data_IF_756091848721
#
_entry.id   IF_756091848721
#
_cell.length_a   1.000
_cell.length_b   1.000
_cell.length_c   1.000
_cell.angle_alpha   90.00
_cell.angle_beta   90.00
_cell.angle_gamma   90.00
#
_symmetry.space_group_name_H-M   'P 1'
#
loop_
_entity.id
_entity.type
_entity.pdbx_description
1 polymer ?
#
# COMPACT_ATOMS: atom_id res chain seq x y z
N UNK A 1 6.44 10.94 1.44
CA UNK A 1 7.00 10.37 0.15
C UNK A 1 7.08 9.40 0.08
N UNK A 2 5.64 8.56 -1.04
CA UNK A 2 5.34 7.45 -0.93
C UNK A 2 4.80 6.78 -2.58
N UNK A 3 5.00 5.66 -2.99
CA UNK A 3 4.68 5.02 -3.69
C UNK A 3 5.94 3.93 -4.31
N UNK A 4 5.45 2.99 -4.95
CA UNK A 4 6.92 1.86 -5.06
C UNK A 4 6.64 1.02 -6.42
N UNK A 5 7.74 0.85 -7.24
CA UNK A 5 6.89 0.20 -8.42
C UNK A 5 8.72 -0.53 -8.22
N UNK A 6 8.70 -1.91 -8.72
CA UNK A 6 9.63 -2.88 -8.54
C UNK A 6 10.09 -2.89 -10.23
N UNK A 7 11.49 -2.83 -10.45
CA UNK A 7 12.39 -2.84 -11.67
C UNK A 7 12.60 -4.59 -11.49
N UNK A 8 12.26 -5.38 -11.99
CA UNK A 8 12.86 -6.57 -12.05
C UNK A 8 13.30 -6.88 -13.54
N UNK A 9 14.63 -7.68 -13.24
CA UNK A 9 15.21 -8.28 -14.28
C UNK A 9 15.47 -9.37 -14.23
N UNK A 10 16.74 -9.91 -14.55
CA UNK A 10 17.44 -11.25 -15.17
C UNK A 10 18.55 -11.49 -15.68
N UNK A 11 19.51 -11.37 -14.84
CA UNK A 11 21.41 -11.10 -15.49
C UNK A 11 22.26 -12.05 -15.54
N UNK A 12 21.89 -13.16 -16.08
CA UNK A 12 22.84 -14.57 -15.74
C UNK A 12 24.02 -14.56 -16.26
N UNK A 13 25.21 -15.41 -15.61
CA UNK A 13 26.45 -15.70 -15.74
C UNK A 13 26.72 -17.09 -16.26
N UNK A 14 27.52 -17.37 -17.35
CA UNK A 14 27.91 -18.66 -17.27
C UNK A 14 28.79 -19.01 -16.36
N UNK A 15 29.61 -18.36 -15.40
CA UNK A 15 30.21 -18.44 -13.82
C UNK A 15 29.66 -18.25 -12.85
N UNK A 16 29.35 -19.99 -12.49
CA UNK A 16 28.44 -19.99 -11.52
C UNK A 16 28.59 -19.62 -10.31
N UNK A 17 30.17 -18.51 -9.98
CA UNK A 17 30.32 -18.26 -8.54
C UNK A 17 30.64 -17.11 -8.97
N UNK A 18 30.16 -16.28 -9.88
CA UNK A 18 29.94 -14.77 -10.20
C UNK A 18 29.02 -14.30 -9.42
N UNK A 19 29.45 -13.08 -8.95
CA UNK A 19 28.54 -11.94 -8.52
C UNK A 19 28.37 -10.87 -9.67
N UNK A 20 27.01 -10.86 -10.09
CA UNK A 20 26.93 -9.79 -11.18
C UNK A 20 26.12 -8.74 -10.46
N UNK A 21 26.87 -7.57 -10.56
CA UNK A 21 26.20 -6.36 -10.16
C UNK A 21 25.41 -5.63 -11.94
N UNK A 22 24.14 -4.92 -11.55
CA UNK A 22 23.48 -4.56 -12.12
C UNK A 22 22.59 -3.31 -11.33
N UNK A 23 23.34 -2.47 -12.44
CA UNK A 23 22.91 -0.71 -12.39
C UNK A 23 21.23 -0.31 -13.16
N UNK A 24 20.67 0.81 -12.46
CA UNK A 24 19.35 0.70 -13.07
C UNK A 24 19.02 2.39 -12.53
N UNK A 25 18.40 2.86 -13.89
CA UNK A 25 17.80 4.33 -13.77
C UNK A 25 16.35 4.09 -13.73
N UNK A 26 15.89 5.70 -13.64
CA UNK A 26 14.79 5.76 -14.00
C UNK A 26 14.47 7.11 -14.50
N UNK A 27 13.96 7.25 -15.84
CA UNK A 27 13.84 8.84 -16.54
C UNK A 27 12.85 8.94 -16.59
N UNK A 28 12.11 10.38 -16.92
CA UNK A 28 11.02 11.17 -17.35
C UNK A 28 10.44 11.27 -19.02
N UNK A 29 11.75 10.56 -19.50
CA UNK A 29 12.07 10.55 -21.19
C UNK A 29 13.05 9.60 -21.34
N UNK A 30 13.19 9.34 -22.70
CA UNK A 30 13.51 7.83 -23.29
C UNK A 30 14.56 8.32 -23.62
N UNK A 31 15.37 9.50 -23.41
CA UNK A 31 16.57 9.74 -23.65
C UNK A 31 17.67 9.39 -22.40
N UNK A 32 16.60 9.01 -20.80
CA UNK A 32 17.47 9.53 -19.90
C UNK A 32 18.07 10.66 -19.61
N UNK A 33 17.90 11.70 -20.20
CA UNK A 33 18.67 13.15 -19.77
C UNK A 33 18.15 13.14 -18.44
N UNK A 34 16.50 13.24 -17.95
CA UNK A 34 16.49 13.29 -16.85
C UNK A 34 15.89 12.11 -15.55
N UNK A 35 17.20 11.54 -15.53
CA UNK A 35 17.24 10.46 -14.11
C UNK A 35 16.63 11.08 -13.41
N UNK A 36 15.56 10.33 -12.82
CA UNK A 36 14.92 10.60 -11.86
C UNK A 36 15.14 9.63 -10.07
N UNK A 37 15.52 8.72 -10.68
CA UNK A 37 16.36 7.99 -9.72
C UNK A 37 17.10 6.53 -10.33
N UNK A 38 18.44 6.54 -9.45
CA UNK A 38 19.07 5.17 -10.06
C UNK A 38 19.72 4.75 -9.08
N UNK A 39 20.73 3.26 -8.82
CA UNK A 39 21.00 2.51 -7.83
C UNK A 39 21.49 1.81 -8.64
N UNK A 40 21.97 0.60 -8.16
CA UNK A 40 22.79 -0.88 -8.58
C UNK A 40 22.24 -2.17 -7.24
N UNK A 41 22.12 -3.24 -8.10
CA UNK A 41 21.83 -4.37 -7.14
C UNK A 41 22.40 -5.30 -7.55
N UNK A 42 23.06 -6.66 -7.12
CA UNK A 42 23.67 -7.72 -7.25
C UNK A 42 23.16 -8.68 -6.82
N UNK A 43 23.70 -9.37 -8.21
CA UNK A 43 22.76 -11.04 -8.04
C UNK A 43 23.35 -11.58 -8.14
N UNK A 44 23.20 -13.43 -8.10
CA UNK A 44 24.16 -14.25 -8.35
C UNK A 44 23.08 -15.63 -8.35
N UNK A 45 23.60 -16.93 -8.37
CA UNK A 45 23.26 -17.70 -9.18
C UNK A 45 21.52 -18.56 -7.93
N UNK A 46 22.14 -17.93 -6.59
CA UNK A 46 21.30 -18.63 -5.52
C UNK A 46 19.68 -18.05 -5.72
N UNK A 47 20.07 -16.82 -6.33
CA UNK A 47 18.63 -15.86 -6.42
C UNK A 47 18.12 -15.96 -8.11
N UNK A 48 18.51 -16.61 -8.89
CA UNK A 48 18.35 -17.70 -10.17
C UNK A 48 19.03 -16.27 -11.04
N UNK A 49 19.48 -15.64 -10.65
CA UNK A 49 20.26 -13.98 -11.67
C UNK A 49 19.19 -13.11 -11.32
N UNK A 50 18.10 -13.06 -10.74
CA UNK A 50 16.90 -12.34 -10.35
C UNK A 50 17.17 -11.12 -9.94
N UNK A 51 17.19 -9.97 -10.31
CA UNK A 51 17.42 -8.50 -9.75
C UNK A 51 15.74 -8.29 -9.70
N UNK A 52 15.50 -7.57 -8.18
CA UNK A 52 14.56 -6.32 -7.98
C UNK A 52 15.37 -4.66 -7.66
N UNK A 53 14.91 -4.33 -7.83
CA UNK A 53 15.06 -2.93 -7.47
C UNK A 53 13.59 -2.23 -7.13
N UNK A 54 13.58 -1.67 -6.14
CA UNK A 54 12.33 -0.59 -5.65
C UNK A 54 11.85 0.98 -5.97
N UNK A 55 11.83 1.41 -6.99
CA UNK A 55 11.21 2.97 -6.96
C UNK A 55 10.46 3.24 -6.51
N UNK A 56 10.03 4.66 -6.53
CA UNK A 56 8.64 5.38 -6.13
C UNK A 56 7.92 5.20 -7.31
N UNK A 57 6.39 4.63 -7.40
CA UNK A 57 5.19 4.99 -7.24
C UNK A 57 3.75 4.67 -6.65
N UNK A 58 3.57 5.80 -6.83
CA UNK A 58 1.69 5.58 -6.10
C UNK A 58 1.01 5.16 -7.35
N UNK A 59 0.23 4.06 -7.10
CA UNK A 59 -1.13 4.20 -7.97
C UNK A 59 -2.20 5.02 -8.62
N UNK A 60 -2.21 6.16 -7.55
CA UNK A 60 -3.49 6.97 -7.25
C UNK A 60 -2.43 8.22 -8.09
N UNK A 61 -0.73 8.34 -8.19
CA UNK A 61 -0.52 9.64 -8.76
C UNK A 61 -0.47 9.10 -10.53
N UNK A 62 -0.17 7.85 -10.89
CA UNK A 62 -0.71 7.56 -11.90
C UNK A 62 -1.91 7.51 -12.57
N UNK A 63 -2.79 7.39 -11.88
CA UNK A 63 -4.40 7.44 -12.09
C UNK A 63 -4.57 8.62 -12.71
N UNK A 64 -4.27 9.73 -11.50
CA UNK A 64 -4.34 11.43 -11.42
C UNK A 64 -3.56 11.73 -12.93
N UNK A 65 -2.32 11.53 -13.80
CA UNK A 65 -1.83 11.59 -14.81
C UNK A 65 -2.39 11.26 -16.01
N UNK A 66 -2.82 9.95 -15.92
CA UNK A 66 -3.95 9.41 -17.16
C UNK A 66 -4.85 10.36 -16.84
N UNK A 67 -5.93 10.28 -15.78
CA UNK A 67 -6.61 11.61 -15.72
C UNK A 67 -6.50 13.16 -16.32
N UNK A 68 -5.73 13.52 -15.69
CA UNK A 68 -5.04 14.60 -16.56
C UNK A 68 -4.56 14.93 -17.90
N UNK A 69 -4.64 13.94 -18.80
CA UNK A 69 -4.74 13.34 -19.98
C UNK A 69 -6.23 12.95 -20.47
N UNK A 70 -7.04 13.39 -20.02
CA UNK A 70 -8.48 12.97 -20.54
C UNK A 70 -8.42 11.07 -21.36
N UNK A 71 -7.87 10.21 -20.10
CA UNK A 71 -7.71 9.18 -20.60
C UNK A 71 -8.79 8.65 -19.41
N UNK A 72 -9.84 8.66 -18.68
CA UNK A 72 -10.20 8.28 -17.57
C UNK A 72 -11.69 9.24 -17.26
N UNK A 73 -12.64 8.89 -17.13
CA UNK A 73 -13.91 9.09 -16.96
C UNK A 73 -14.23 8.98 -14.90
N UNK A 74 -13.51 7.98 -14.17
CA UNK A 74 -13.81 7.62 -12.89
C UNK A 74 -13.25 6.82 -12.49
N UNK A 75 -12.93 7.05 -11.20
CA UNK A 75 -12.43 5.75 -10.32
C UNK A 75 -13.15 4.85 -9.33
N UNK A 76 -13.02 3.29 -9.80
CA UNK A 76 -13.82 2.73 -9.15
C UNK A 76 -12.39 1.34 -8.02
N UNK A 77 -12.76 2.06 -6.82
CA UNK A 77 -12.30 1.14 -5.20
C UNK A 77 -12.81 0.30 -5.40
N UNK A 78 -12.71 -1.13 -5.44
CA UNK A 78 -13.21 -2.29 -4.57
C UNK A 78 -13.43 -3.03 -3.98
N UNK A 79 -12.79 -2.04 -2.26
CA UNK A 79 -12.33 -2.41 -1.42
C UNK A 79 -11.19 -2.47 -0.59
N UNK A 80 -10.56 -2.64 0.56
CA UNK A 80 -9.41 -2.77 0.70
C UNK A 80 -8.76 -0.94 0.71
N UNK A 81 -9.52 0.02 1.14
CA UNK A 81 -9.32 1.35 0.81
C UNK A 81 -8.05 1.90 2.24
N UNK A 82 -8.50 0.95 3.34
CA UNK A 82 -7.70 1.23 4.40
C UNK A 82 -7.14 -0.20 5.18
N UNK A 83 -6.41 -0.27 6.20
CA UNK A 83 -6.71 -1.67 6.99
C UNK A 83 -6.74 -1.14 8.47
N UNK A 84 -7.09 -2.09 9.07
CA UNK A 84 -7.42 -1.63 10.58
C UNK A 84 -5.98 -1.87 11.34
N UNK A 85 -5.11 -2.85 10.89
CA UNK A 85 -3.45 -3.19 11.28
C UNK A 85 -3.11 -2.19 12.27
N UNK A 86 -2.30 -2.63 13.18
CA UNK A 86 -1.01 -1.78 13.81
C UNK A 86 0.08 -1.87 13.32
N UNK A 87 1.11 -0.63 13.26
CA UNK A 87 2.02 -0.47 12.90
C UNK A 87 3.55 -1.56 13.51
N UNK A 88 2.76 -2.78 13.84
CA UNK A 88 4.11 -3.89 14.72
C UNK A 88 5.05 -4.50 13.78
N UNK A 89 5.81 -4.49 14.56
CA UNK A 89 7.43 -4.66 13.59
C UNK A 89 7.53 -5.65 13.04
N UNK A 90 6.51 -6.69 12.89
CA UNK A 90 6.37 -7.60 12.12
C UNK A 90 5.81 -7.64 10.70
N UNK A 91 5.55 -6.81 10.70
CA UNK A 91 4.40 -6.20 9.70
C UNK A 91 4.86 -4.77 8.95
N UNK A 92 5.43 -3.81 9.65
CA UNK A 92 5.89 -2.80 9.61
C UNK A 92 7.73 -2.90 9.43
N UNK A 93 8.42 -2.64 8.87
CA UNK A 93 9.87 -2.04 9.25
C UNK A 93 10.30 -1.41 8.22
N UNK A 94 10.96 0.05 8.43
CA UNK A 94 11.59 0.97 7.63
C UNK A 94 12.90 0.62 7.08
N UNK A 95 13.39 -0.37 7.51
CA UNK A 95 15.00 -0.28 6.94
C UNK A 95 14.49 -2.00 6.23
N UNK A 96 13.34 -2.64 6.02
CA UNK A 96 12.93 -3.98 5.36
C UNK A 96 12.24 -3.29 4.10
N UNK A 97 13.14 -3.41 3.05
CA UNK A 97 12.00 -3.10 2.07
C UNK A 97 11.27 -4.02 1.23
N UNK A 98 10.85 -4.85 2.29
CA UNK A 98 9.61 -6.04 2.11
C UNK A 98 7.98 -5.66 2.85
N UNK A 99 8.57 -4.89 3.70
CA UNK A 99 7.58 -4.53 5.26
C UNK A 99 7.49 -3.27 4.97
N UNK A 100 6.59 -2.41 3.98
CA UNK A 100 6.54 -1.16 3.33
C UNK A 100 7.26 -0.14 3.72
N UNK A 101 6.20 0.99 3.18
CA UNK A 101 7.36 2.28 3.65
C UNK A 101 6.45 3.77 4.52
N UNK A 102 5.04 3.12 4.63
CA UNK A 102 4.06 3.71 5.65
C UNK A 102 3.76 3.47 7.08
N UNK A 103 4.29 4.27 8.24
CA UNK A 103 3.57 3.47 9.68
C UNK A 103 2.24 4.16 9.50
N UNK A 104 1.14 2.83 10.01
CA UNK A 104 -0.28 3.71 10.39
C UNK A 104 -0.06 4.27 11.41
N UNK A 105 -1.00 4.82 11.43
CA UNK A 105 -1.57 5.80 12.83
C UNK A 105 -2.99 5.50 12.81
N UNK A 106 -3.38 5.57 14.00
CA UNK A 106 -2.75 5.05 15.31
C UNK A 106 -2.09 4.41 15.24
N UNK A 107 -0.59 3.51 16.05
CA UNK A 107 -0.24 3.18 16.25
C UNK A 107 -0.44 1.50 16.78
N UNK A 108 -1.96 1.04 16.86
CA UNK A 108 -2.64 0.22 17.01
C UNK A 108 -3.48 -0.23 15.98
N UNK A 109 -4.14 -1.33 16.34
CA UNK A 109 -5.08 -1.23 15.51
C UNK A 109 -6.87 -0.69 16.02
N UNK A 110 -7.28 -0.49 15.08
CA UNK A 110 -8.49 0.37 14.34
C UNK A 110 -9.38 -0.10 15.55
N UNK A 111 -10.43 0.78 16.31
CA UNK A 111 -11.65 -0.04 17.10
C UNK A 111 -12.29 1.41 17.06
N UNK A 112 -12.01 1.90 17.36
CA UNK A 112 -12.76 3.37 17.96
C UNK A 112 -13.39 3.90 16.74
N UNK A 113 -14.61 4.31 16.78
CA UNK A 113 -15.27 5.49 15.65
C UNK A 113 -13.55 6.54 15.12
N UNK A 114 -13.15 7.31 16.66
CA UNK A 114 -11.90 7.90 16.11
C UNK A 114 -10.83 8.00 15.58
N UNK A 115 -10.57 6.50 16.29
CA UNK A 115 -9.29 5.57 15.25
C UNK A 115 -9.01 5.20 13.78
N UNK A 116 -10.96 4.96 13.18
CA UNK A 116 -10.98 4.97 12.11
C UNK A 116 -10.91 6.42 11.19
N UNK A 117 -11.44 7.12 11.81
CA UNK A 117 -11.44 8.74 11.29
C UNK A 117 -9.85 9.04 11.14
N UNK A 118 -9.17 8.80 12.22
CA UNK A 118 -7.41 9.30 11.67
C UNK A 118 -7.26 7.97 10.99
N UNK A 119 -7.25 7.00 11.25
CA UNK A 119 -6.76 5.97 9.48
C UNK A 119 -7.28 6.70 8.40
N UNK A 120 -8.65 7.15 7.99
CA UNK A 120 -9.47 7.41 6.95
C UNK A 120 -8.12 8.98 6.36
N UNK A 121 -7.91 9.51 7.19
CA UNK A 121 -7.22 10.97 7.06
C UNK A 121 -5.96 10.44 6.78
N UNK A 122 -4.98 9.49 7.16
CA UNK A 122 -4.11 9.24 7.12
C UNK A 122 -3.90 8.63 5.45
N UNK A 123 -4.79 8.31 4.56
CA UNK A 123 -5.06 7.53 3.45
C UNK A 123 -5.46 8.89 2.94
N UNK A 124 -6.25 9.77 3.25
CA UNK A 124 -6.69 10.84 2.29
C UNK A 124 -5.97 11.95 2.60
N UNK A 125 -5.22 12.17 3.45
CA UNK A 125 -3.91 12.91 3.41
C UNK A 125 -2.27 12.97 2.14
N UNK A 126 -2.81 11.27 1.70
CA UNK A 126 -1.44 11.25 0.71
C UNK A 126 -1.77 11.79 -0.75
N UNK A 127 -0.99 12.40 -1.20
CA UNK A 127 -0.54 13.33 -2.23
C UNK A 127 -1.06 12.77 -3.29
N UNK A 128 -1.01 11.64 -3.72
CA UNK A 128 -1.44 10.98 -4.33
C UNK A 128 -2.93 10.65 -4.70
N UNK A 129 -3.27 9.90 -3.44
CA UNK A 129 -5.08 9.87 -3.10
C UNK A 129 -5.61 11.54 -3.20
N UNK A 130 -5.20 12.33 -2.92
CA UNK A 130 -5.65 14.15 -3.10
C UNK A 130 -5.31 14.45 -4.39
N UNK A 131 -4.38 14.15 -5.32
CA UNK A 131 -4.79 14.10 -6.68
C UNK A 131 -5.52 13.43 -7.26
N UNK A 132 -5.52 12.24 -7.30
CA UNK A 132 -6.76 11.19 -8.00
C UNK A 132 -8.19 11.92 -7.82
N UNK A 133 -8.66 11.96 -6.27
CA UNK A 133 -9.94 12.71 -6.05
C UNK A 133 -9.57 14.01 -6.63
N UNK A 134 -8.95 14.46 -6.85
CA UNK A 134 -9.58 16.21 -7.08
C UNK A 134 -9.32 16.12 -8.85
N UNK A 135 -9.10 15.11 -9.07
CA UNK A 135 -9.58 14.62 -10.85
C UNK A 135 -10.38 14.28 -11.52
N UNK A 136 -10.40 13.20 -10.60
CA UNK A 136 -11.85 11.99 -11.08
C UNK A 136 -12.71 12.00 -9.91
N UNK A 137 -14.10 11.91 -10.35
CA UNK A 137 -14.80 10.98 -9.51
C UNK A 137 -14.69 9.54 -8.85
N UNK A 138 -15.02 9.45 -7.28
CA UNK A 138 -14.31 8.13 -6.93
C UNK A 138 -15.46 7.19 -6.48
N UNK A 139 -15.60 6.32 -7.45
CA UNK A 139 -17.02 5.09 -7.02
C UNK A 139 -16.03 4.27 -5.79
N UNK A 140 -16.37 4.27 -4.84
CA UNK A 140 -16.35 3.28 -3.84
C UNK A 140 -17.27 2.10 -3.61
N UNK A 141 -16.92 1.05 -2.83
CA UNK A 141 -17.39 0.10 -2.42
C UNK A 141 -16.03 -0.45 -1.49
N UNK A 142 -16.54 -0.75 -0.30
CA UNK A 142 -15.73 -1.64 1.12
C UNK A 142 -15.73 -2.96 0.69
N UNK A 143 -14.59 -3.53 1.25
CA UNK A 143 -14.50 -5.15 1.97
C UNK A 143 -14.31 -4.78 3.04
N UNK A 144 -13.39 -6.08 3.57
CA UNK A 144 -13.34 -6.63 4.84
C UNK A 144 -12.42 -5.50 5.70
N UNK A 145 -11.54 -4.86 5.10
CA UNK A 145 -10.67 -4.46 5.41
C UNK A 145 -10.92 -2.89 6.26
N UNK A 146 -12.42 -2.31 5.63
CA UNK A 146 -12.91 -0.92 6.25
C UNK A 146 -13.39 -1.32 7.17
N UNK A 147 -13.06 -2.87 7.96
CA UNK A 147 -13.70 -3.19 9.18
C UNK A 147 -12.60 -3.46 9.94
N UNK A 148 -12.05 -5.16 9.20
CA UNK A 148 -11.11 -5.58 10.32
C UNK A 148 -11.29 -6.68 9.24
N UNK A 149 -10.02 -7.66 8.83
CA UNK A 149 -9.76 -9.01 8.21
C UNK A 149 -10.62 -9.87 8.49
N UNK A 150 -11.19 -10.58 7.12
CA UNK A 150 -12.02 -11.71 7.20
C UNK A 150 -13.67 -10.90 7.74
N UNK A 151 -13.89 -10.07 7.84
CA UNK A 151 -14.83 -9.51 8.25
C UNK A 151 -16.30 -10.12 7.46
N UNK A 152 -17.25 -10.55 8.39
CA UNK A 152 -18.41 -11.50 8.09
C UNK A 152 -19.58 -10.58 8.68
N UNK A 153 -20.74 -11.07 7.74
CA UNK A 153 -22.24 -10.57 8.76
C UNK A 153 -22.24 -10.26 10.67
N UNK A 154 -21.47 -11.14 11.09
CA UNK A 154 -21.68 -11.65 12.35
C UNK A 154 -20.17 -11.21 13.33
N UNK A 155 -19.30 -11.05 12.47
CA UNK A 155 -17.52 -11.43 13.77
C UNK A 155 -16.66 -11.62 12.22
N UNK A 156 -15.41 -11.09 12.79
CA UNK A 156 -14.19 -11.55 11.12
C UNK A 156 -13.54 -12.28 12.30
N UNK A 157 -11.92 -12.73 10.82
CA UNK A 157 -11.11 -13.35 11.77
C UNK A 157 -10.29 -12.70 12.85
N UNK A 158 -10.13 -11.13 12.66
CA UNK A 158 -8.72 -10.75 14.07
C UNK A 158 -9.83 -10.37 15.03
N UNK A 159 -11.10 -10.61 14.95
CA UNK A 159 -12.07 -10.41 16.60
C UNK A 159 -12.00 -12.25 16.53
N UNK A 160 -12.30 -13.45 16.71
CA UNK A 160 -12.40 -14.45 16.47
C UNK A 160 -11.50 -15.33 17.19
N UNK A 161 -10.34 -14.71 17.34
CA UNK A 161 -9.51 -15.96 17.36
C UNK A 161 -8.86 -16.22 18.76
N UNK A 162 -10.08 -17.11 19.58
CA UNK A 162 -9.33 -17.99 20.79
C UNK A 162 -10.09 -17.23 21.70
N UNK A 163 -11.51 -17.55 21.97
CA UNK A 163 -12.17 -17.27 23.45
C UNK A 163 -12.31 -15.74 24.05
N UNK A 164 -11.94 -15.10 23.34
CA UNK A 164 -12.18 -13.79 24.09
C UNK A 164 -12.30 -12.57 22.99
N UNK A 165 -13.86 -12.05 23.24
CA UNK A 165 -14.14 -10.97 22.62
C UNK A 165 -12.71 -10.13 23.16
N UNK A 166 -12.60 -9.06 22.18
CA UNK A 166 -11.42 -8.30 22.38
C UNK A 166 -11.77 -7.53 23.61
N UNK A 167 -11.68 -7.42 24.40
CA UNK A 167 -12.63 -6.75 25.38
C UNK A 167 -12.87 -5.48 25.45
N UNK A 168 -12.12 -4.44 24.55
CA UNK A 168 -12.69 -3.06 24.07
C UNK A 168 -13.79 -2.83 23.72
N UNK A 169 -14.74 -3.49 22.75
CA UNK A 169 -15.63 -3.23 22.26
C UNK A 169 -16.33 -4.07 21.13
N UNK A 170 -17.78 -4.61 21.52
CA UNK A 170 -18.76 -5.65 20.83
C UNK A 170 -18.83 -5.59 19.73
N UNK A 171 -18.56 -6.10 18.84
CA UNK A 171 -18.36 -6.19 17.34
C UNK A 171 -19.69 -5.55 16.44
N UNK A 172 -20.93 -5.30 16.84
CA UNK A 172 -21.72 -4.32 16.26
C UNK A 172 -21.21 -3.17 16.15
N UNK A 173 -20.72 -2.36 17.57
CA UNK A 173 -20.22 -1.28 17.80
C UNK A 173 -19.15 -0.84 16.81
N UNK A 174 -18.07 -1.92 16.84
CA UNK A 174 -16.95 -1.63 15.65
C UNK A 174 -17.32 -1.49 14.53
N UNK A 175 -18.36 -2.19 14.07
CA UNK A 175 -18.49 -2.53 12.63
C UNK A 175 -19.56 -1.14 12.60
N UNK A 176 -20.42 -0.59 13.45
CA UNK A 176 -20.69 0.65 13.36
C UNK A 176 -20.45 1.87 13.23
N UNK A 177 -19.03 1.59 13.97
CA UNK A 177 -17.57 2.92 14.11
C UNK A 177 -16.72 2.91 12.47
N UNK A 178 -16.64 1.80 11.84
CA UNK A 178 -15.80 1.43 10.81
C UNK A 178 -16.74 2.35 9.12
N UNK A 179 -18.55 1.69 9.35
CA UNK A 179 -19.11 2.07 8.70
C UNK A 179 -19.62 3.89 8.52
N UNK A 180 -19.69 4.47 10.06
CA UNK A 180 -20.31 5.84 9.82
C UNK A 180 -18.44 6.64 9.64
N UNK A 181 -17.33 6.00 9.98
CA UNK A 181 -15.97 6.64 9.33
C UNK A 181 -16.06 6.70 7.51
N UNK A 182 -16.29 5.59 7.17
CA UNK A 182 -16.22 5.27 5.83
C UNK A 182 -17.15 6.21 5.00
N UNK A 183 -18.50 6.88 5.57
CA UNK A 183 -19.25 7.71 4.90
C UNK A 183 -19.19 9.46 5.69
N UNK A 184 -18.04 9.57 6.21
CA UNK A 184 -17.58 11.08 6.45
C UNK A 184 -16.79 11.70 5.91
#
# INVERSE_FOLDING_TARGET
MHGGFVIWARAPSQNVIAVVRVDWAVASDNEFKQVKQQGSVSTTLDVDWSVKSYCYFNAYDAIADWAENNRLDAVLHLGDYIYEYSSSALLWDESDPGKGTRSHYPRKEIVMLQDYRERHSQWDSDRGTMRMRGALPLIAVWDDHEFTNNAFRTGAQNYNNGDNEDPALPWKLRAANAVRAYFE
#
